data_IF_673852996035
#
_entry.id   IF_673852996035
#
_cell.length_a   1.000
_cell.length_b   1.000
_cell.length_c   1.000
_cell.angle_alpha   90.00
_cell.angle_beta   90.00
_cell.angle_gamma   90.00
#
_symmetry.space_group_name_H-M   'P 1'
#
loop_
_entity.id
_entity.type
_entity.pdbx_description
1 polymer ?
#
# COMPACT_ATOMS: atom_id res chain seq x y z
N UNK A 1 0.14 12.49 17.09
CA UNK A 1 -1.75 11.96 18.08
C UNK A 1 -1.75 10.87 17.18
N UNK A 2 -1.38 9.45 17.86
CA UNK A 2 -1.83 8.16 18.14
C UNK A 2 -3.11 8.33 19.15
N UNK A 3 -4.33 8.31 19.03
CA UNK A 3 -5.48 7.85 19.90
C UNK A 3 -6.54 6.98 19.50
N UNK A 4 -6.39 6.31 18.48
CA UNK A 4 -7.26 5.23 18.15
C UNK A 4 -6.34 4.48 19.31
N UNK A 5 -7.85 3.12 19.92
CA UNK A 5 -7.51 1.84 20.78
C UNK A 5 -6.83 0.95 20.28
N UNK A 6 -6.06 -0.12 20.60
CA UNK A 6 -5.06 -0.92 20.11
C UNK A 6 -6.44 -1.91 19.05
N UNK A 7 -6.96 -1.85 19.62
CA UNK A 7 -8.22 -2.96 19.05
C UNK A 7 -8.59 -1.87 17.72
N UNK A 8 -9.14 -0.55 17.66
CA UNK A 8 -8.97 0.11 16.19
C UNK A 8 -8.41 0.25 15.57
N UNK A 9 -6.77 -0.03 15.91
CA UNK A 9 -5.55 0.10 15.01
C UNK A 9 -5.47 -1.40 14.57
N UNK A 10 -6.08 -2.24 15.34
CA UNK A 10 -5.36 -3.92 14.79
C UNK A 10 -7.04 -3.76 13.72
N UNK A 11 -8.02 -3.71 13.88
CA UNK A 11 -8.98 -3.76 13.05
C UNK A 11 -8.88 -3.07 11.69
N UNK A 12 -8.46 -1.71 12.10
CA UNK A 12 -8.03 -0.79 10.62
C UNK A 12 -7.36 -1.67 9.69
N UNK A 13 -5.92 -1.90 10.02
CA UNK A 13 -5.13 -2.65 9.47
C UNK A 13 -5.87 -4.38 8.62
N UNK A 14 -6.61 -4.63 9.65
CA UNK A 14 -7.10 -5.60 8.54
C UNK A 14 -8.42 -5.65 7.47
N UNK A 15 -8.57 -4.35 7.07
CA UNK A 15 -9.53 -3.88 6.06
C UNK A 15 -8.63 -2.55 5.47
N UNK A 16 -7.70 -1.82 5.73
CA UNK A 16 -6.99 -0.50 5.20
C UNK A 16 -5.80 -1.02 4.07
N UNK A 17 -5.16 -2.33 3.93
CA UNK A 17 -4.81 -2.41 3.74
C UNK A 17 -4.70 -4.04 2.83
N UNK A 18 -6.16 -4.74 2.71
CA UNK A 18 -6.09 -5.76 2.06
C UNK A 18 -6.03 -5.59 0.31
N UNK A 19 -6.13 -4.64 -0.25
CA UNK A 19 -5.19 -4.10 -1.72
C UNK A 19 -3.80 -3.90 -1.99
N UNK A 20 -3.35 -4.41 -0.94
CA UNK A 20 -1.49 -4.49 -0.95
C UNK A 20 -0.83 -5.60 -0.27
N UNK A 21 -1.56 -6.72 0.04
CA UNK A 21 -1.54 -8.14 0.89
C UNK A 21 -2.64 -9.29 0.57
N UNK A 22 -2.29 -9.98 0.65
CA UNK A 22 -3.42 -10.95 0.20
C UNK A 22 -4.77 -10.83 1.03
N UNK A 23 -5.52 -10.80 0.26
CA UNK A 23 -6.89 -10.11 0.95
C UNK A 23 -7.50 -11.23 1.69
N UNK A 24 -7.59 -11.07 2.52
CA UNK A 24 -8.42 -11.65 4.14
C UNK A 24 -7.40 -12.51 4.80
N UNK A 25 -6.13 -12.28 4.52
CA UNK A 25 -4.70 -13.09 4.80
C UNK A 25 -4.37 -12.34 6.09
N UNK A 26 -5.16 -11.23 6.82
CA UNK A 26 -4.47 -10.37 7.71
C UNK A 26 -5.37 -10.78 8.67
N UNK A 27 -4.44 -11.48 10.00
CA UNK A 27 -5.53 -11.60 11.44
C UNK A 27 -5.13 -11.36 12.50
N UNK A 28 -5.58 -11.35 13.67
CA UNK A 28 -4.97 -10.73 14.96
C UNK A 28 -5.19 -12.31 16.05
N UNK A 29 -3.93 -12.46 16.50
CA UNK A 29 -3.87 -13.58 17.28
C UNK A 29 -3.37 -13.71 18.66
N UNK A 30 -2.58 -12.23 19.12
CA UNK A 30 -2.81 -11.86 20.02
C UNK A 30 -3.06 -10.31 20.52
N UNK A 31 -3.70 -9.90 21.91
CA UNK A 31 -4.43 -9.00 21.96
C UNK A 31 -3.93 -8.41 23.19
N UNK A 32 -2.96 -7.81 23.72
CA UNK A 32 -2.94 -7.15 24.99
C UNK A 32 -3.47 -5.89 25.22
N UNK A 33 -4.36 -6.03 25.79
CA UNK A 33 -4.39 -4.26 26.06
C UNK A 33 -3.64 -3.49 27.16
N UNK A 34 -3.43 -4.71 28.67
CA UNK A 34 -2.87 -4.22 29.19
C UNK A 34 -1.11 -3.53 29.19
N UNK A 35 -0.44 -4.66 28.31
CA UNK A 35 0.93 -4.42 27.85
C UNK A 35 0.80 -3.30 26.34
N UNK A 36 -0.54 -2.98 26.04
CA UNK A 36 -0.50 -2.03 25.05
C UNK A 36 -0.34 -2.94 23.60
N UNK A 37 0.03 -4.72 23.55
CA UNK A 37 0.92 -5.33 22.35
C UNK A 37 -0.27 -6.03 21.97
N UNK A 38 -0.40 -5.46 20.83
CA UNK A 38 -0.82 -6.44 19.39
C UNK A 38 0.00 -7.40 18.66
N UNK A 39 -0.15 -8.29 18.72
CA UNK A 39 0.29 -9.41 17.22
C UNK A 39 -0.59 -9.67 16.20
N UNK A 40 -0.42 -9.80 14.99
CA UNK A 40 -0.87 -10.34 13.51
C UNK A 40 -0.31 -10.64 12.98
N UNK A 41 -0.46 -11.64 12.03
CA UNK A 41 -0.23 -12.04 10.76
C UNK A 41 -1.08 -12.10 9.81
N UNK A 42 -0.12 -11.16 8.19
CA UNK A 42 -0.42 -11.45 7.40
C UNK A 42 -0.03 -11.61 5.68
N UNK A 43 -0.51 -12.08 4.92
CA UNK A 43 0.36 -12.44 4.05
C UNK A 43 0.78 -11.85 2.65
N UNK A 44 1.99 -10.96 2.29
CA UNK A 44 2.22 -10.80 1.74
C UNK A 44 1.73 -10.83 0.16
N UNK A 45 2.18 -9.99 -1.17
CA UNK A 45 2.07 -10.22 -2.52
C UNK A 45 2.46 -11.51 -3.03
N UNK A 46 3.79 -11.33 -2.22
CA UNK A 46 5.36 -12.10 -3.03
C UNK A 46 5.15 -13.43 -2.15
N UNK A 47 4.16 -13.80 -1.23
CA UNK A 47 3.89 -15.30 -1.16
C UNK A 47 4.87 -15.49 0.28
N UNK A 48 4.76 -14.44 1.06
CA UNK A 48 5.80 -14.31 2.50
C UNK A 48 4.46 -14.13 3.74
N UNK A 49 4.28 -15.08 4.63
CA UNK A 49 3.63 -15.03 5.80
C UNK A 49 4.48 -13.80 6.83
N UNK A 50 3.90 -12.65 6.89
CA UNK A 50 4.63 -12.20 8.15
C UNK A 50 4.19 -11.97 9.65
N UNK A 51 4.67 -12.23 10.80
CA UNK A 51 4.47 -11.65 11.56
C UNK A 51 4.69 -10.18 12.17
N UNK A 52 3.45 -9.58 12.56
CA UNK A 52 4.17 -8.01 12.95
C UNK A 52 3.50 -8.01 14.65
N UNK A 53 4.37 -7.55 15.30
CA UNK A 53 4.06 -6.51 17.09
C UNK A 53 3.79 -5.26 16.61
N UNK A 54 2.80 -4.93 17.23
CA UNK A 54 2.30 -3.43 17.35
C UNK A 54 2.29 -3.02 18.80
N UNK A 55 2.83 -2.12 19.02
CA UNK A 55 3.26 -1.51 20.09
C UNK A 55 3.25 -0.04 20.50
N UNK A 56 3.07 0.41 21.24
CA UNK A 56 3.26 2.10 21.61
C UNK A 56 4.28 2.37 20.57
N UNK A 57 5.76 1.61 20.65
CA UNK A 57 6.82 2.08 19.95
C UNK A 57 6.40 2.00 17.84
N UNK A 58 5.32 1.45 17.69
CA UNK A 58 5.33 1.62 16.06
C UNK A 58 5.39 -0.20 15.99
N UNK A 59 5.47 -0.67 15.26
CA UNK A 59 5.11 -1.84 14.25
C UNK A 59 6.31 -2.23 13.54
N UNK A 60 6.40 -3.24 14.27
CA UNK A 60 8.04 -4.16 13.94
C UNK A 60 7.49 -5.78 13.27
N UNK A 61 8.58 -6.43 12.37
CA UNK A 61 8.52 -7.75 11.50
C UNK A 61 9.14 -8.60 12.86
N UNK A 62 8.57 -9.50 13.73
CA UNK A 62 8.89 -10.33 14.58
C UNK A 62 9.22 -11.42 13.78
N UNK A 63 8.63 -12.20 12.90
CA UNK A 63 8.82 -13.26 12.10
C UNK A 63 8.57 -12.84 10.60
N UNK A 64 9.61 -13.65 9.99
CA UNK A 64 8.68 -13.96 8.43
C UNK A 64 8.44 -15.41 7.75
N UNK A 65 8.16 -15.88 7.29
CA UNK A 65 8.05 -17.53 6.56
C UNK A 65 7.74 -17.32 5.06
N UNK A 66 8.36 -17.63 4.13
CA UNK A 66 8.03 -18.41 2.31
C UNK A 66 6.80 -19.38 2.74
N UNK A 67 5.90 -19.11 1.77
CA UNK A 67 4.48 -20.05 1.73
C UNK A 67 4.63 -21.16 0.89
N UNK A 68 5.73 -21.02 -0.27
CA UNK A 68 6.35 -21.80 -1.03
C UNK A 68 8.00 -21.84 -1.58
N UNK A 69 8.53 -22.86 -1.80
CA UNK A 69 9.68 -22.91 -2.19
C UNK A 69 10.68 -22.52 -3.25
N UNK A 70 9.64 -21.79 -4.07
CA UNK A 70 9.75 -21.64 -5.32
C UNK A 70 10.96 -19.65 -5.16
N UNK A 71 11.49 -19.54 -6.32
CA UNK A 71 13.01 -18.99 -6.29
C UNK A 71 12.30 -17.54 -6.12
N UNK A 72 11.35 -17.03 -6.20
CA UNK A 72 10.81 -15.85 -6.16
C UNK A 72 10.41 -15.50 -4.92
N UNK A 73 9.69 -16.36 -3.79
CA UNK A 73 9.14 -16.37 -2.59
C UNK A 73 10.39 -16.09 -1.88
N UNK A 74 11.45 -17.43 -1.59
CA UNK A 74 12.82 -17.23 -0.95
C UNK A 74 13.25 -15.88 -1.07
N UNK A 75 13.61 -15.51 -2.18
CA UNK A 75 14.49 -14.13 -2.27
C UNK A 75 13.41 -13.10 -1.76
N UNK A 76 12.28 -12.89 -1.70
CA UNK A 76 11.47 -12.04 -0.88
C UNK A 76 11.02 -12.14 0.41
N UNK A 77 11.81 -13.77 0.83
CA UNK A 77 11.65 -13.74 2.34
C UNK A 77 12.61 -13.09 2.70
N UNK A 78 14.09 -13.59 2.31
CA UNK A 78 15.42 -13.28 2.66
C UNK A 78 15.47 -11.74 2.32
N UNK A 79 14.54 -11.36 2.08
CA UNK A 79 14.34 -9.48 1.81
C UNK A 79 13.70 -9.18 3.45
N UNK A 80 12.32 -9.62 3.28
CA UNK A 80 11.91 -9.22 4.49
C UNK A 80 12.78 -9.84 5.85
N UNK A 81 13.32 -10.87 5.92
CA UNK A 81 13.77 -11.39 7.00
C UNK A 81 15.57 -10.41 7.68
N UNK A 82 15.54 -9.20 6.80
CA UNK A 82 16.71 -8.31 6.68
C UNK A 82 16.37 -7.07 7.81
N UNK A 83 14.60 -7.45 7.76
CA UNK A 83 13.62 -6.00 8.75
C UNK A 83 13.28 -6.50 9.75
N UNK A 84 13.36 -8.27 9.94
CA UNK A 84 12.62 -8.48 11.31
C UNK A 84 13.56 -8.37 12.81
N UNK A 85 13.30 -7.66 13.89
CA UNK A 85 13.69 -7.83 14.95
C UNK A 85 14.87 -6.35 14.45
N UNK A 86 15.11 -6.01 13.69
CA UNK A 86 15.97 -4.79 13.28
C UNK A 86 15.55 -3.29 13.26
N UNK A 87 14.22 -3.27 12.69
CA UNK A 87 13.63 -1.91 12.47
C UNK A 87 12.58 -1.74 12.99
N UNK A 88 11.84 -0.55 13.65
CA UNK A 88 10.62 -0.20 13.96
C UNK A 88 10.28 0.72 13.44
N UNK A 89 8.64 0.32 12.63
CA UNK A 89 7.93 1.55 11.81
C UNK A 89 6.99 2.56 12.54
N UNK A 90 7.41 3.51 11.83
CA UNK A 90 6.34 4.55 12.46
C UNK A 90 4.49 4.15 12.02
N UNK A 91 4.50 3.70 10.63
CA UNK A 91 3.73 3.15 10.16
C UNK A 91 3.29 2.18 9.59
N UNK A 92 2.21 1.23 9.44
CA UNK A 92 2.04 0.14 8.37
C UNK A 92 2.37 0.16 7.22
N UNK A 93 1.93 1.40 6.62
CA UNK A 93 2.92 1.55 5.21
C UNK A 93 3.96 2.00 4.72
N UNK A 94 4.66 2.37 6.01
CA UNK A 94 5.98 2.22 5.62
C UNK A 94 7.01 0.79 6.14
N UNK A 95 6.37 0.33 7.04
CA UNK A 95 6.41 -1.35 7.06
C UNK A 95 6.04 -2.50 5.71
N UNK A 96 5.24 -1.92 5.26
CA UNK A 96 4.55 -2.69 3.88
C UNK A 96 5.34 -2.22 3.07
N UNK A 97 6.08 -0.94 2.41
CA UNK A 97 6.59 -0.57 1.18
C UNK A 97 8.04 -0.88 1.67
N UNK A 98 8.49 -1.16 2.99
CA UNK A 98 9.93 -1.45 2.99
C UNK A 98 10.19 -3.38 2.45
N UNK A 99 9.09 -3.75 3.59
CA UNK A 99 8.61 -5.48 3.18
C UNK A 99 8.20 -6.21 2.15
N UNK A 100 7.33 -5.22 1.24
CA UNK A 100 6.60 -5.85 0.10
C UNK A 100 6.92 -4.57 -1.20
N UNK A 101 8.04 -5.14 -1.83
CA UNK A 101 8.19 -4.45 -3.07
C UNK A 101 7.07 -4.41 -4.30
N UNK A 102 5.77 -5.23 -4.30
CA UNK A 102 4.75 -5.27 -4.83
C UNK A 102 4.04 -4.82 -4.19
N UNK A 103 3.72 -4.76 -2.52
CA UNK A 103 2.76 -3.53 -1.89
C UNK A 103 3.12 -1.92 -2.70
N UNK A 104 4.30 -1.81 -1.89
CA UNK A 104 4.59 -0.50 -3.18
C UNK A 104 4.59 -0.39 -4.47
N UNK A 105 5.06 -1.15 -5.66
CA UNK A 105 4.20 -0.77 -6.74
C UNK A 105 2.81 -0.32 -7.07
N UNK A 106 1.69 -1.11 -6.50
CA UNK A 106 0.58 -1.18 -6.45
C UNK A 106 0.10 0.19 -5.47
N UNK A 107 0.67 0.55 -4.16
CA UNK A 107 0.52 1.93 -3.62
C UNK A 107 1.02 2.96 -4.57
N UNK A 108 2.03 2.79 -5.26
CA UNK A 108 2.60 4.08 -6.22
C UNK A 108 1.69 3.83 -7.58
N UNK A 109 1.34 2.55 -8.30
CA UNK A 109 0.01 2.56 -9.33
C UNK A 109 -1.53 3.27 -8.90
N UNK A 110 -1.82 3.27 -7.40
CA UNK A 110 -3.39 3.55 -7.48
C UNK A 110 -2.75 5.52 -6.69
N UNK A 111 -1.98 5.76 -6.54
CA UNK A 111 -1.65 7.37 -6.25
C UNK A 111 -1.49 7.99 -7.84
N UNK A 112 -0.68 7.48 -8.37
CA UNK A 112 -1.08 8.16 -9.64
C UNK A 112 -2.63 7.40 -10.79
N UNK A 113 -2.76 6.80 -10.71
CA UNK A 113 -4.40 6.28 -10.75
C UNK A 113 -5.11 7.61 -10.74
N UNK A 114 -5.47 7.92 -9.22
CA UNK A 114 -6.08 9.01 -8.04
C UNK A 114 -5.77 10.33 -8.81
N UNK A 115 -4.25 10.35 -8.80
CA UNK A 115 -3.72 11.59 -9.64
C UNK A 115 -4.05 11.96 -10.44
N UNK A 116 -4.04 11.30 -11.80
CA UNK A 116 -4.61 11.19 -13.12
C UNK A 116 -5.85 11.31 -13.22
N UNK A 117 -6.70 10.86 -12.48
CA UNK A 117 -8.82 10.79 -12.53
C UNK A 117 -8.83 12.77 -11.82
N UNK A 118 -7.89 13.28 -10.43
CA UNK A 118 -7.91 14.23 -10.10
C UNK A 118 -7.98 15.69 -11.19
N UNK A 119 -6.80 15.09 -12.58
CA UNK A 119 -6.13 16.13 -13.01
C UNK A 119 -7.57 16.19 -14.50
N UNK A 120 -8.23 15.17 -14.56
CA UNK A 120 -9.34 15.17 -15.35
C UNK A 120 -10.42 15.74 -14.97
N UNK A 121 -10.62 15.65 -14.11
CA UNK A 121 -12.26 16.11 -13.06
C UNK A 121 -11.79 17.65 -13.65
N UNK A 122 -10.42 18.44 -13.25
CA UNK A 122 -10.33 19.57 -12.58
C UNK A 122 -10.61 20.19 -14.79
N UNK A 123 -9.82 19.62 -15.60
CA UNK A 123 -9.77 20.12 -16.72
C UNK A 123 -11.80 20.21 -17.18
N UNK A 124 -12.46 19.05 -16.88
CA UNK A 124 -14.08 19.09 -17.26
C UNK A 124 -15.10 20.25 -16.70
N UNK A 125 -14.43 20.62 -15.26
CA UNK A 125 -15.26 21.47 -14.47
C UNK A 125 -15.26 22.92 -14.71
N UNK A 126 -13.48 23.44 -15.52
CA UNK A 126 -13.28 24.80 -15.87
C UNK A 126 -14.49 24.66 -17.59
N UNK A 127 -14.35 23.69 -18.18
CA UNK A 127 -15.17 23.78 -19.29
C UNK A 127 -16.73 23.85 -18.81
N UNK A 128 -17.34 23.81 -17.85
CA UNK A 128 -18.65 24.13 -17.23
C UNK A 128 -19.04 24.98 -17.18
N UNK A 129 -18.06 25.71 -16.43
CA UNK A 129 -17.83 27.57 -16.20
C UNK A 129 -18.13 28.23 -17.22
N UNK A 130 -17.23 27.73 -18.41
CA UNK A 130 -17.09 28.91 -19.76
C UNK A 130 -18.93 29.08 -20.27
N UNK A 131 -19.22 27.79 -20.06
CA UNK A 131 -20.53 27.37 -20.41
C UNK A 131 -22.04 28.26 -20.33
N UNK A 132 -22.31 29.08 -18.88
CA UNK A 132 -23.34 29.39 -18.00
C UNK A 132 -22.85 31.06 -18.05
N UNK A 133 -22.20 31.87 -18.56
CA UNK A 133 -21.78 33.53 -18.60
C UNK A 133 -22.13 33.82 -19.99
N UNK A 134 -22.66 33.50 -21.41
CA UNK A 134 -22.99 33.99 -22.29
C UNK A 134 -23.97 33.44 -22.85
N UNK A 135 -25.27 34.51 -21.70
CA UNK A 135 -26.51 34.49 -22.92
C UNK A 135 -27.01 36.06 -22.03
N UNK A 136 -27.64 36.94 -23.05
CA UNK A 136 -27.84 38.47 -22.69
C UNK A 136 -26.66 39.40 -21.19
N UNK A 137 -26.33 40.42 -21.78
CA UNK A 137 -27.24 41.64 -22.99
C UNK A 137 -26.29 42.19 -23.96
N UNK A 138 -26.76 42.47 -25.08
CA UNK A 138 -26.53 43.32 -25.99
C UNK A 138 -27.05 44.64 -26.22
N UNK A 139 -26.84 45.49 -25.61
CA UNK A 139 -26.83 47.05 -26.09
C UNK A 139 -26.46 48.18 -25.11
N UNK A 140 -25.31 48.12 -26.15
CA UNK A 140 -24.70 50.02 -26.75
C UNK A 140 -25.39 51.19 -25.82
N UNK A 141 -23.89 51.53 -25.43
CA UNK A 141 -23.09 52.98 -25.87
C UNK A 141 -22.59 53.62 -24.59
N UNK A 142 -21.09 53.66 -24.66
CA UNK A 142 -19.76 54.67 -24.84
C UNK A 142 -19.05 54.86 -23.33
N UNK A 143 -18.41 55.90 -23.48
CA UNK A 143 -17.16 55.04 -22.34
C UNK A 143 -16.62 56.58 -21.89
N UNK A 144 -15.46 56.21 -21.27
CA UNK A 144 -14.33 56.48 -20.55
C UNK A 144 -13.91 56.32 -19.38
N UNK A 145 -12.53 56.55 -19.45
CA UNK A 145 -11.41 57.04 -18.33
C UNK A 145 -10.23 55.71 -17.43
N UNK A 146 -8.94 56.05 -17.73
CA UNK A 146 -7.97 55.37 -17.35
C UNK A 146 -7.79 54.52 -16.17
N UNK A 147 -6.92 53.62 -16.16
CA UNK A 147 -6.50 53.31 -15.52
C UNK A 147 -5.30 52.47 -15.05
N UNK A 148 -3.91 52.87 -15.44
CA UNK A 148 -3.00 52.27 -15.68
C UNK A 148 -2.51 52.18 -14.43
N UNK A 149 -1.95 50.95 -13.88
CA UNK A 149 -0.81 50.42 -13.31
C UNK A 149 -0.72 48.85 -13.59
N UNK A 150 0.33 48.71 -14.43
CA UNK A 150 1.87 47.56 -13.57
C UNK A 150 1.22 45.58 -13.17
N UNK A 151 2.10 44.73 -13.35
CA UNK A 151 2.50 44.24 -13.11
C UNK A 151 2.71 43.43 -13.98
N UNK A 152 4.68 43.18 -14.35
CA UNK A 152 5.18 42.25 -15.10
C UNK A 152 6.17 41.23 -14.55
N UNK A 153 5.79 40.01 -14.84
CA UNK A 153 6.70 38.74 -15.08
C UNK A 153 7.86 38.69 -13.76
N UNK A 154 7.46 37.09 -13.39
CA UNK A 154 8.75 36.54 -13.35
C UNK A 154 9.42 35.46 -14.39
N UNK A 155 10.71 35.49 -14.81
CA UNK A 155 10.85 34.51 -15.52
C UNK A 155 11.21 33.14 -14.75
N UNK A 156 11.17 32.22 -15.54
CA UNK A 156 11.84 30.92 -14.89
C UNK A 156 13.39 30.91 -15.37
N UNK A 157 14.36 30.09 -14.15
CA UNK A 157 15.51 29.82 -15.23
C UNK A 157 16.29 28.13 -14.37
N UNK A 158 16.17 27.41 -14.72
CA UNK A 158 17.15 26.56 -14.48
C UNK A 158 18.58 26.70 -14.03
N UNK A 159 19.44 26.03 -12.85
CA UNK A 159 20.71 25.81 -13.37
C UNK A 159 20.85 24.61 -12.46
N UNK A 160 21.43 23.93 -13.69
CA UNK A 160 22.30 22.54 -13.61
C UNK A 160 23.81 22.65 -13.40
N UNK A 161 24.12 22.09 -11.85
CA UNK A 161 25.78 21.48 -11.83
C UNK A 161 25.68 20.43 -11.30
N UNK A 162 26.13 19.40 -11.68
CA UNK A 162 26.96 18.66 -12.35
C UNK A 162 28.62 19.11 -11.26
N UNK A 163 28.69 18.34 -10.52
CA UNK A 163 30.43 17.72 -10.60
C UNK A 163 30.42 17.54 -8.84
N UNK A 164 30.57 16.22 -8.42
CA UNK A 164 31.97 15.17 -8.59
C UNK A 164 32.75 14.75 -7.56
N UNK A 165 32.68 13.76 -7.40
CA UNK A 165 33.97 12.84 -6.60
C UNK A 165 33.97 11.61 -6.29
N UNK A 166 34.72 10.75 -6.68
CA UNK A 166 35.22 9.70 -6.70
C UNK A 166 35.95 8.97 -5.89
N UNK A 167 35.55 7.76 -4.80
CA UNK A 167 35.26 7.72 -3.64
C UNK A 167 35.62 6.00 -3.73
N UNK A 168 36.39 5.49 -4.27
CA UNK A 168 37.21 4.11 -4.44
C UNK A 168 37.74 3.56 -2.99
N UNK A 169 37.12 2.77 -2.30
CA UNK A 169 38.27 1.62 -1.56
C UNK A 169 37.75 0.63 -1.29
N UNK A 170 38.50 0.07 -2.52
CA UNK A 170 38.66 -2.10 -2.34
C UNK A 170 39.08 -1.85 -1.07
N UNK A 171 38.92 -3.02 -0.58
CA UNK A 171 39.28 -4.23 0.42
C UNK A 171 38.43 -5.42 0.68
N UNK A 172 38.40 -6.79 0.06
CA UNK A 172 39.48 -7.60 0.17
C UNK A 172 38.84 -8.61 1.18
N UNK A 173 38.94 -10.25 0.43
CA UNK A 173 38.80 -11.11 0.49
C UNK A 173 38.43 -11.45 2.46
N UNK A 174 37.66 -12.80 2.33
CA UNK A 174 37.80 -14.32 3.50
C UNK A 174 36.16 -14.82 3.02
N UNK A 175 36.06 -15.78 2.41
CA UNK A 175 36.51 -17.13 2.63
C UNK A 175 36.78 -17.72 3.23
N UNK A 176 35.45 -18.51 4.28
CA UNK A 176 35.77 -19.50 4.94
C UNK A 176 34.43 -20.61 4.42
N UNK A 177 34.37 -21.34 4.15
CA UNK A 177 33.84 -22.72 3.69
C UNK A 177 33.62 -23.60 5.04
N UNK A 178 31.98 -23.54 5.68
CA UNK A 178 32.02 -24.99 6.54
C UNK A 178 31.08 -25.46 6.44
N UNK A 179 30.85 -26.72 5.30
CA UNK A 179 30.34 -28.23 6.03
C UNK A 179 30.74 -28.98 6.70
N UNK A 180 30.18 -29.90 7.14
CA UNK A 180 28.91 -30.56 7.03
C UNK A 180 28.65 -30.52 8.37
N UNK A 181 27.30 -31.60 8.32
CA UNK A 181 27.08 -32.76 8.84
C UNK A 181 25.34 -32.95 9.26
N UNK A 182 25.64 -34.18 8.24
CA UNK A 182 23.63 -34.91 8.67
C UNK A 182 23.81 -35.41 10.04
N UNK A 183 22.18 -35.37 10.08
CA UNK A 183 21.78 -36.54 11.31
C UNK A 183 20.65 -36.40 10.84
N UNK A 184 20.64 -37.98 10.55
CA UNK A 184 19.65 -39.14 10.54
C UNK A 184 18.83 -39.04 11.47
N UNK A 185 17.47 -39.07 11.18
CA UNK A 185 16.28 -39.36 11.70
C UNK A 185 15.73 -39.59 11.23
N UNK A 186 15.37 -40.92 10.70
CA UNK A 186 14.14 -41.82 9.99
C UNK A 186 13.35 -42.18 11.32
N UNK A 187 11.80 -41.77 11.06
CA UNK A 187 10.77 -42.44 11.77
C UNK A 187 9.71 -42.55 10.74
N UNK A 188 9.55 -43.83 10.33
CA UNK A 188 8.77 -44.79 9.80
C UNK A 188 6.99 -44.59 10.65
N UNK A 189 5.97 -43.66 10.23
CA UNK A 189 4.92 -44.92 10.65
C UNK A 189 3.81 -44.27 9.89
N UNK A 190 3.31 -45.90 9.64
CA UNK A 190 1.63 -45.60 8.63
C UNK A 190 1.34 -44.96 9.19
N UNK A 191 -0.01 -44.56 8.72
CA UNK A 191 -1.32 -44.68 8.35
C UNK A 191 -2.04 -44.57 7.63
N UNK A 192 -2.87 -45.46 7.19
CA UNK A 192 -3.55 -45.32 5.73
C UNK A 192 -5.11 -44.73 6.88
N UNK A 193 -6.06 -43.95 6.15
CA UNK A 193 -7.35 -43.96 6.05
C UNK A 193 -7.94 -43.33 4.62
N UNK A 194 -8.82 -43.76 3.75
CA UNK A 194 -9.38 -43.23 2.98
C UNK A 194 -10.94 -42.93 3.14
N UNK A 195 -11.63 -41.81 3.20
CA UNK A 195 -12.95 -41.35 3.04
C UNK A 195 -13.34 -40.23 2.17
N UNK A 196 -13.33 -39.63 1.00
CA UNK A 196 -14.73 -40.31 0.47
C UNK A 196 -16.15 -39.59 0.85
N UNK A 197 -16.49 -38.38 0.42
CA UNK A 197 -17.80 -37.87 0.12
C UNK A 197 -17.63 -36.38 -0.09
N UNK A 198 -17.84 -36.17 -1.68
CA UNK A 198 -19.18 -36.01 -2.39
C UNK A 198 -19.84 -34.74 -1.51
N UNK A 199 -20.43 -33.91 -2.40
CA UNK A 199 -21.62 -32.83 -2.40
C UNK A 199 -21.19 -31.78 -2.27
N UNK A 200 -21.08 -30.59 -3.09
CA UNK A 200 -22.20 -29.97 -3.83
C UNK A 200 -21.85 -29.09 -4.28
N UNK A 201 -22.27 -28.73 -5.67
CA UNK A 201 -22.44 -27.42 -6.50
C UNK A 201 -23.28 -26.40 -5.83
N UNK A 202 -23.21 -25.28 -5.58
CA UNK A 202 -24.67 -24.21 -5.32
C UNK A 202 -23.85 -22.82 -6.52
N UNK A 203 -24.60 -23.08 -7.65
CA UNK A 203 -24.50 -22.13 -8.74
C UNK A 203 -25.45 -20.98 -8.09
N UNK A 204 -24.92 -19.74 -7.61
CA UNK A 204 -25.48 -18.38 -7.70
C UNK A 204 -25.16 -17.38 -8.55
N UNK A 205 -26.08 -17.45 -9.53
CA UNK A 205 -26.11 -16.71 -10.90
C UNK A 205 -26.62 -15.52 -9.69
N UNK A 206 -25.55 -14.25 -9.73
CA UNK A 206 -26.03 -12.86 -9.67
C UNK A 206 -26.01 -12.08 -11.07
N UNK A 207 -27.12 -11.83 -11.46
CA UNK A 207 -26.87 -10.83 -12.59
C UNK A 207 -27.04 -9.27 -11.58
N UNK A 208 -26.19 -8.67 -11.11
CA UNK A 208 -26.37 -7.32 -11.45
C UNK A 208 -25.83 -6.64 -11.82
N UNK A 209 -26.89 -6.31 -13.09
CA UNK A 209 -26.65 -4.49 -13.76
C UNK A 209 -26.06 -3.89 -13.03
N UNK A 210 -24.66 -3.32 -13.58
CA UNK A 210 -24.63 -1.83 -12.77
C UNK A 210 -24.95 -0.67 -13.41
N UNK A 211 -26.39 -0.13 -13.50
CA UNK A 211 -26.70 1.13 -13.53
C UNK A 211 -26.18 1.63 -12.08
N UNK A 212 -24.93 1.99 -11.62
CA UNK A 212 -24.48 2.59 -10.67
C UNK A 212 -24.71 4.02 -10.78
N UNK A 213 -26.15 4.40 -10.41
CA UNK A 213 -26.62 5.84 -10.18
C UNK A 213 -25.52 6.52 -9.78
N UNK A 214 -24.79 7.67 -10.27
CA UNK A 214 -23.75 8.74 -10.37
C UNK A 214 -24.48 9.53 -8.76
N UNK A 215 -25.58 9.31 -7.69
CA UNK A 215 -25.75 9.77 -6.85
C UNK A 215 -24.97 8.82 -5.44
N UNK A 216 -24.79 7.50 -5.88
CA UNK A 216 -24.26 6.65 -4.87
C UNK A 216 -22.57 6.68 -4.76
N UNK A 217 -21.94 6.86 -5.81
CA UNK A 217 -20.87 7.36 -6.67
C UNK A 217 -20.34 8.94 -5.16
N UNK A 218 -21.42 9.98 -5.57
CA UNK A 218 -20.60 11.02 -4.40
C UNK A 218 -21.04 11.19 -3.50
N UNK A 219 -22.17 10.07 -2.69
CA UNK A 219 -22.16 9.35 -1.38
C UNK A 219 -21.36 8.66 -0.76
N UNK A 220 -20.32 7.74 -2.02
CA UNK A 220 -19.25 7.22 -1.58
C UNK A 220 -17.98 8.36 -1.33
N UNK A 221 -17.96 9.17 -2.01
CA UNK A 221 -17.13 10.55 -2.30
C UNK A 221 -16.79 10.93 -0.81
N UNK A 222 -18.14 11.47 -0.45
CA UNK A 222 -18.39 12.43 0.76
C UNK A 222 -18.33 11.88 1.81
N UNK A 223 -18.14 9.82 2.48
CA UNK A 223 -17.60 9.45 3.02
C UNK A 223 -16.43 9.31 3.38
N UNK A 224 -15.22 9.79 2.39
CA UNK A 224 -13.87 9.88 2.45
C UNK A 224 -13.57 11.03 2.91
N UNK A 225 -14.36 12.22 3.15
CA UNK A 225 -13.90 13.64 3.16
C UNK A 225 -13.75 13.56 4.58
N UNK A 226 -14.36 12.85 5.86
CA UNK A 226 -14.79 13.14 6.80
C UNK A 226 -13.90 12.14 7.90
#
# INVERSE_FOLDING_TARGET
>A
MRFSSLTEELNSITKDYDYGIVPGSAAVFVKDEIMGIGRLDLTLLEGVIVVIELSDQGYHIASSSPLSNDPATLAAAEQVQSCVDRQIFETMENLLMTASPLFRERFQSTLHDKLHKVQQLQLLEEQQHIGLGQSMENDTLIPTHLGTTTSTVPPSDTTTARTGSYGQQSIAASLSSSMPSSSHNSYDDHYTNESTTNLSSSSFDHNTNPTLDQQDLMDEINQWIH
#
